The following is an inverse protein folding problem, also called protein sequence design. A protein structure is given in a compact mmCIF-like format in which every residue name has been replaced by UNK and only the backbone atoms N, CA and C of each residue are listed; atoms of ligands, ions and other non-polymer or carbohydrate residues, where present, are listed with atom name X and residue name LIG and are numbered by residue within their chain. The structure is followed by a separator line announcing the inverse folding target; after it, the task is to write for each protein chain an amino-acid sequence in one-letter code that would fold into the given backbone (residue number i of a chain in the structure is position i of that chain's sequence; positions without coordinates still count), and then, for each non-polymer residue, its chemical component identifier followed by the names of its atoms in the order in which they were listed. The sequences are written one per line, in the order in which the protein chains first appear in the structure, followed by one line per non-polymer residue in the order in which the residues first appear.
data_IF_143060193877
#
_entry.id   IF_143060193877
#
_cell.length_a   1.000
_cell.length_b   1.000
_cell.length_c   1.000
_cell.angle_alpha   90.00
_cell.angle_beta   90.00
_cell.angle_gamma   90.00
#
_symmetry.space_group_name_H-M   'P 1'
#
loop_
_entity.id
_entity.type
_entity.pdbx_description
1 polymer ?
#
# COMPACT_ATOMS: atom_id res chain seq x y z
N UNK A 1 -10.17 -31.14 22.92
CA UNK A 1 -10.33 -31.02 21.52
C UNK A 1 -11.10 -30.02 21.05
N UNK A 2 -10.73 -28.48 21.57
CA UNK A 2 -11.83 -27.36 21.24
C UNK A 2 -11.77 -26.97 19.80
N UNK A 3 -12.83 -27.45 19.11
CA UNK A 3 -13.11 -26.61 18.06
C UNK A 3 -12.87 -25.43 17.59
N UNK A 4 -11.94 -24.54 17.19
CA UNK A 4 -11.49 -23.50 17.19
C UNK A 4 -12.40 -22.67 16.06
N UNK A 5 -13.34 -21.94 16.16
CA UNK A 5 -14.18 -21.14 15.03
C UNK A 5 -12.58 -21.14 14.14
N UNK A 6 -13.08 -21.48 13.07
CA UNK A 6 -12.89 -21.11 11.41
C UNK A 6 -13.16 -19.55 11.15
N UNK A 7 -12.16 -18.63 11.90
CA UNK A 7 -12.06 -17.45 11.73
C UNK A 7 -12.15 -17.02 10.59
N UNK A 8 -13.17 -16.26 10.43
CA UNK A 8 -13.48 -15.34 8.87
C UNK A 8 -12.12 -14.81 8.68
N UNK A 9 -12.12 -14.69 7.39
CA UNK A 9 -10.88 -14.01 7.12
C UNK A 9 -11.68 -12.67 6.10
N UNK A 10 -10.87 -11.29 5.84
CA UNK A 10 -10.91 -10.30 5.09
C UNK A 10 -9.66 -10.14 4.48
N UNK A 11 -9.94 -9.99 3.02
CA UNK A 11 -9.18 -10.07 2.20
C UNK A 11 -9.59 -8.10 1.35
N UNK A 12 -8.39 -7.81 1.80
CA UNK A 12 -8.39 -6.22 1.42
C UNK A 12 -7.51 -6.14 -0.36
N UNK A 13 -7.84 -5.11 -1.27
CA UNK A 13 -6.68 -5.57 -2.65
C UNK A 13 -5.75 -4.18 -1.95
N UNK A 14 -4.82 -4.41 -2.28
CA UNK A 14 -3.24 -3.51 -2.70
C UNK A 14 -3.42 -2.53 -3.71
N UNK A 15 -3.20 -1.55 -3.38
CA UNK A 15 -3.39 -0.30 -3.99
C UNK A 15 -1.94 0.15 -4.16
N UNK A 16 -1.61 -0.17 -5.68
CA UNK A 16 0.13 0.36 -5.98
C UNK A 16 0.20 1.80 -6.50
N UNK A 17 1.38 2.61 -5.96
CA UNK A 17 1.26 3.90 -6.40
C UNK A 17 2.61 4.15 -6.74
N UNK A 18 2.85 4.06 -8.17
CA UNK A 18 4.34 4.98 -8.09
C UNK A 18 4.68 6.46 -8.35
N UNK A 19 5.45 6.57 -7.67
CA UNK A 19 5.55 8.08 -7.40
C UNK A 19 7.20 8.85 -7.48
N UNK A 20 7.18 9.52 -8.71
CA UNK A 20 8.80 10.07 -8.96
C UNK A 20 9.70 11.04 -7.99
N UNK A 21 10.11 10.96 -7.52
CA UNK A 21 10.94 11.85 -6.56
C UNK A 21 12.37 12.71 -7.29
N UNK A 22 12.25 13.76 -7.38
CA UNK A 22 13.97 14.25 -7.56
C UNK A 22 14.59 14.31 -6.59
N UNK A 23 15.69 13.48 -6.38
CA UNK A 23 16.70 13.28 -5.57
C UNK A 23 17.81 14.86 -5.74
N UNK A 24 17.46 15.60 -6.63
CA UNK A 24 18.60 16.75 -6.62
C UNK A 24 17.95 18.01 -6.52
N UNK A 25 16.13 18.07 -6.46
CA UNK A 25 15.75 19.17 -5.73
C UNK A 25 14.32 18.52 -4.68
N UNK A 26 15.09 18.70 -3.75
CA UNK A 26 14.19 18.24 -2.69
C UNK A 26 12.86 19.62 -2.12
N UNK A 27 12.65 20.36 -2.82
CA UNK A 27 11.65 21.58 -2.67
C UNK A 27 10.74 21.01 -3.90
N UNK A 28 10.73 20.27 -4.89
CA UNK A 28 9.98 19.90 -5.92
C UNK A 28 8.99 18.42 -5.14
N UNK A 29 7.65 18.77 -5.37
CA UNK A 29 7.04 17.23 -4.77
C UNK A 29 6.74 16.57 -5.64
N UNK A 30 6.83 15.21 -4.63
CA UNK A 30 6.82 14.00 -5.70
C UNK A 30 5.83 13.94 -6.50
N UNK A 31 5.66 13.15 -7.86
CA UNK A 31 4.28 13.04 -8.75
C UNK A 31 4.24 11.55 -8.61
N UNK A 32 2.66 11.35 -9.04
CA UNK A 32 2.54 9.84 -9.66
C UNK A 32 3.16 9.85 -10.75
N UNK A 33 3.64 8.94 -11.72
CA UNK A 33 4.81 8.31 -12.51
C UNK A 33 3.74 8.96 -13.86
N UNK A 34 2.45 8.72 -13.84
CA UNK A 34 1.67 9.19 -14.91
C UNK A 34 2.22 10.20 -15.65
N UNK A 35 1.59 11.18 -14.31
CA UNK A 35 1.11 12.74 -13.95
C UNK A 35 2.84 13.10 -14.15
N UNK A 36 4.15 12.99 -13.90
CA UNK A 36 5.06 12.99 -14.72
C UNK A 36 5.70 13.07 -15.77
N UNK A 37 4.91 12.04 -16.47
CA UNK A 37 5.06 11.78 -17.97
C UNK A 37 4.25 12.73 -18.83
N UNK A 38 3.42 12.90 -18.25
CA UNK A 38 2.14 13.76 -18.81
C UNK A 38 2.76 15.51 -19.00
N UNK A 39 3.65 15.75 -17.74
CA UNK A 39 4.09 17.21 -17.58
C UNK A 39 4.99 17.22 -18.13
N UNK A 40 6.05 16.22 -17.86
CA UNK A 40 7.56 16.74 -19.27
C UNK A 40 7.50 15.99 -20.03
N UNK A 41 6.67 15.34 -20.67
CA UNK A 41 6.97 14.33 -21.26
C UNK A 41 8.06 13.11 -21.96
N UNK A 42 8.74 13.10 -20.77
CA UNK A 42 10.17 12.15 -20.06
C UNK A 42 9.49 11.44 -19.46
N UNK A 43 10.49 9.94 -19.59
CA UNK A 43 9.93 8.95 -18.55
C UNK A 43 11.54 9.57 -17.09
N UNK A 44 10.94 9.55 -16.09
CA UNK A 44 12.30 9.69 -15.02
C UNK A 44 13.48 8.70 -15.10
N UNK A 45 14.48 9.67 -15.26
CA UNK A 45 16.01 8.72 -15.49
C UNK A 45 16.69 8.81 -13.86
N UNK A 46 17.64 8.17 -13.70
CA UNK A 46 18.68 8.47 -12.26
C UNK A 46 19.61 9.38 -13.44
N UNK A 47 20.72 9.77 -12.42
CA UNK A 47 20.82 10.07 -11.06
C UNK A 47 19.56 10.57 -10.51
N UNK A 48 19.02 11.79 -11.68
CA UNK A 48 18.04 12.70 -10.36
C UNK A 48 16.49 12.49 -10.20
N UNK A 49 16.04 11.43 -11.40
CA UNK A 49 14.75 10.98 -10.38
C UNK A 49 14.81 9.97 -10.47
N UNK A 50 14.74 9.22 -9.57
CA UNK A 50 13.86 7.97 -8.36
C UNK A 50 12.46 7.52 -8.62
N UNK A 51 12.02 6.42 -8.46
CA UNK A 51 10.45 5.70 -8.79
C UNK A 51 10.66 5.15 -7.59
N UNK A 52 9.90 5.51 -6.77
CA UNK A 52 9.65 4.56 -5.41
C UNK A 52 7.96 3.92 -6.06
N UNK A 53 7.59 3.04 -4.89
CA UNK A 53 6.63 2.02 -4.81
C UNK A 53 6.07 2.16 -3.70
N UNK A 54 4.64 2.91 -3.52
CA UNK A 54 4.04 2.57 -2.23
C UNK A 54 2.89 2.19 -2.44
N UNK A 55 2.88 1.17 -1.55
CA UNK A 55 1.63 0.11 -1.26
C UNK A 55 0.53 0.71 -0.14
N UNK A 56 -0.40 0.70 -0.79
CA UNK A 56 -1.72 0.95 0.17
C UNK A 56 -3.08 0.33 0.64
N UNK A 57 -3.55 0.35 1.46
CA UNK A 57 -4.73 -0.84 1.46
C UNK A 57 -5.75 0.25 2.22
N UNK A 58 -7.07 -0.48 2.16
CA UNK A 58 -7.81 0.19 2.93
C UNK A 58 -8.39 -1.24 4.06
N UNK A 59 -7.96 -0.27 5.68
CA UNK A 59 -8.15 -1.51 6.50
C UNK A 59 -9.53 -1.52 6.47
N UNK A 60 -9.91 -3.24 6.67
CA UNK A 60 -10.76 -3.92 6.77
C UNK A 60 -12.11 -3.33 7.98
N UNK A 61 -11.23 -2.59 9.13
CA UNK A 61 -12.28 -2.03 10.47
C UNK A 61 -12.43 -0.75 10.67
N UNK A 62 -11.32 0.03 10.48
CA UNK A 62 -12.05 1.55 10.53
C UNK A 62 -11.81 2.57 9.10
N UNK A 63 -11.98 1.53 8.33
CA UNK A 63 -11.42 2.10 6.94
C UNK A 63 -11.03 3.47 6.04
N UNK A 64 -9.95 3.32 7.06
CA UNK A 64 -8.12 4.30 7.02
C UNK A 64 -8.02 3.79 5.95
N UNK A 65 -7.09 4.42 4.69
CA UNK A 65 -6.13 3.93 4.44
C UNK A 65 -4.70 3.79 4.86
N UNK A 66 -4.14 2.71 4.87
CA UNK A 66 -3.20 2.53 5.84
C UNK A 66 -1.69 2.01 4.65
N UNK A 67 -0.46 2.06 5.25
CA UNK A 67 0.52 1.58 4.28
C UNK A 67 0.24 -0.10 4.95
N UNK A 68 0.68 -0.71 3.59
CA UNK A 68 1.32 -2.16 3.46
C UNK A 68 2.10 -2.27 4.87
N UNK A 69 3.33 -1.68 4.54
CA UNK A 69 4.40 -1.94 5.47
C UNK A 69 3.65 -1.52 7.48
N UNK A 70 2.52 -0.72 7.46
CA UNK A 70 2.11 -0.19 8.94
C UNK A 70 0.90 -1.81 8.78
N UNK A 71 0.49 -2.31 8.17
CA UNK A 71 -0.42 -2.89 8.24
C UNK A 71 0.37 -4.26 8.89
N UNK A 72 1.65 -4.76 8.36
CA UNK A 72 2.06 -5.66 9.32
C UNK A 72 2.19 -5.79 10.80
N UNK A 73 2.24 -4.66 11.43
CA UNK A 73 2.48 -4.36 12.98
C UNK A 73 1.01 -4.57 13.53
N UNK A 74 -0.11 -4.70 12.41
CA UNK A 74 -1.23 -4.89 13.55
C UNK A 74 -1.50 -6.64 13.62
N UNK A 75 -2.01 -6.62 14.81
CA UNK A 75 -2.30 -7.63 15.50
C UNK A 75 -3.40 -8.69 15.15
N UNK A 76 -4.08 -8.08 13.71
CA UNK A 76 -5.26 -8.75 12.87
C UNK A 76 -4.15 -9.45 11.35
N UNK A 77 -3.36 -8.54 11.43
CA UNK A 77 -2.94 -9.19 9.93
C UNK A 77 -2.30 -10.58 10.16
N UNK A 78 -2.41 -11.08 8.99
CA UNK A 78 -1.95 -12.47 9.11
C UNK A 78 -1.23 -12.96 8.12
N UNK A 79 -1.56 -12.26 6.91
CA UNK A 79 -0.50 -12.31 5.39
C UNK A 79 -0.46 -11.38 4.28
N UNK A 80 0.30 -11.16 3.22
CA UNK A 80 -0.05 -10.75 1.58
C UNK A 80 0.42 -12.05 1.06
N UNK A 81 -0.90 -12.14 -0.17
CA UNK A 81 -1.00 -13.35 -1.08
C UNK A 81 -1.76 -12.40 -1.71
N UNK A 82 -1.33 -12.80 -3.23
CA UNK A 82 -1.59 -12.62 -4.56
C UNK A 82 -2.20 -11.20 -4.43
N UNK A 83 -1.15 -9.84 -4.28
CA UNK A 83 -2.39 -8.21 -4.37
C UNK A 83 -3.23 -8.19 -3.24
N UNK A 84 -3.87 -9.11 -2.35
CA UNK A 84 -4.34 -8.92 -1.07
C UNK A 84 -3.31 -8.47 0.43
N UNK A 85 -4.11 -7.95 1.17
CA UNK A 85 -3.81 -8.22 2.92
C UNK A 85 -4.89 -9.25 3.36
N UNK A 86 -4.22 -9.98 4.17
CA UNK A 86 -5.59 -11.16 4.57
C UNK A 86 -5.53 -10.63 6.34
N UNK A 87 -6.42 -10.18 6.76
CA UNK A 87 -6.88 -10.14 7.68
C UNK A 87 -8.12 -10.95 8.81
N UNK A 88 -7.63 -11.56 10.20
CA UNK A 88 -8.46 -11.75 11.01
C UNK A 88 -10.22 -10.83 11.03
N UNK A 89 -11.23 -11.40 10.28
CA UNK A 89 -11.78 -10.64 11.02
C UNK A 89 -12.66 -10.79 12.34
N UNK A 90 -13.06 -9.37 12.81
CA UNK A 90 -13.11 -9.28 13.84
C UNK A 90 -14.89 -9.24 13.72
N UNK A 91 -15.47 -10.34 14.85
CA UNK A 91 -16.89 -10.61 15.10
C UNK A 91 -17.50 -9.56 15.98
N UNK A 92 -17.99 -9.07 15.46
CA UNK A 92 -18.44 -7.80 16.35
C UNK A 92 -20.26 -8.52 16.46
N UNK A 93 -20.35 -8.40 18.10
CA UNK A 93 -21.47 -9.62 18.70
C UNK A 93 -22.39 -8.56 18.64
#
# INVERSE_FOLDING_TARGET
MVLEKIGEYVYTPIRIIKLVVDVEDIFKPPLPLESFIKIYGINPEPPKYRVITIEVVVCAEDKAPVLVTECGNCPKFIRRYKGTVCCRKSLTI
#
